data_IF_292513311149
#
_entry.id   IF_292513311149
#
_cell.length_a   1.000
_cell.length_b   1.000
_cell.length_c   1.000
_cell.angle_alpha   90.00
_cell.angle_beta   90.00
_cell.angle_gamma   90.00
#
_symmetry.space_group_name_H-M   'P 1'
#
loop_
_entity.id
_entity.type
_entity.pdbx_description
1 polymer ?
2 non-polymer ?
3 non-polymer ?
4 non-polymer ?
5 non-polymer ?
6 water ?
#
# COMPACT_ATOMS: atom_id res chain seq x y z
N UNK A 1 -18.78 -8.72 -1.23
CA UNK A 1 -18.53 -7.99 0.06
C UNK A 1 -18.86 -6.53 -0.03
N UNK A 2 -18.85 -5.86 1.10
CA UNK A 2 -19.12 -4.43 1.15
C UNK A 2 -17.78 -3.69 1.33
N UNK A 3 -17.52 -2.69 0.49
CA UNK A 3 -16.28 -1.96 0.54
C UNK A 3 -16.53 -0.48 0.69
N UNK A 4 -15.82 0.17 1.59
CA UNK A 4 -15.94 1.61 1.71
C UNK A 4 -14.62 2.25 1.23
N UNK A 5 -14.67 3.39 0.55
CA UNK A 5 -13.46 4.10 0.09
C UNK A 5 -13.57 5.51 0.73
N UNK A 6 -12.63 5.91 1.58
CA UNK A 6 -12.64 7.25 2.20
C UNK A 6 -11.55 8.12 1.54
N UNK A 7 -11.98 9.03 0.69
CA UNK A 7 -11.05 9.88 -0.03
C UNK A 7 -11.14 9.49 -1.49
N UNK A 8 -11.99 10.18 -2.24
CA UNK A 8 -12.15 9.90 -3.67
C UNK A 8 -11.35 10.78 -4.60
N UNK A 9 -10.10 11.01 -4.28
CA UNK A 9 -9.31 11.79 -5.21
C UNK A 9 -8.88 10.90 -6.36
N UNK A 10 -7.80 11.26 -7.05
CA UNK A 10 -7.33 10.49 -8.19
C UNK A 10 -7.10 9.01 -7.89
N UNK A 11 -6.65 8.73 -6.67
CA UNK A 11 -6.38 7.37 -6.29
C UNK A 11 -7.62 6.67 -5.84
N UNK A 12 -8.42 7.34 -5.01
CA UNK A 12 -9.64 6.72 -4.51
C UNK A 12 -10.56 6.37 -5.64
N UNK A 13 -10.73 7.29 -6.59
CA UNK A 13 -11.61 7.01 -7.70
C UNK A 13 -11.06 5.97 -8.63
N UNK A 14 -9.76 5.96 -8.86
CA UNK A 14 -9.17 4.93 -9.73
C UNK A 14 -9.33 3.59 -9.02
N UNK A 15 -9.13 3.57 -7.72
CA UNK A 15 -9.27 2.31 -6.99
C UNK A 15 -10.73 1.82 -7.11
N UNK A 16 -11.68 2.73 -7.05
CA UNK A 16 -13.07 2.33 -7.13
C UNK A 16 -13.45 1.72 -8.48
N UNK A 17 -12.95 2.34 -9.55
CA UNK A 17 -13.19 1.89 -10.91
C UNK A 17 -12.62 0.47 -11.09
N UNK A 18 -11.38 0.29 -10.61
CA UNK A 18 -10.70 -0.99 -10.71
C UNK A 18 -11.43 -2.08 -9.90
N UNK A 19 -11.80 -1.77 -8.67
CA UNK A 19 -12.53 -2.71 -7.82
C UNK A 19 -13.86 -3.07 -8.55
N UNK A 20 -14.51 -2.07 -9.12
CA UNK A 20 -15.75 -2.32 -9.88
C UNK A 20 -15.56 -3.38 -11.00
N UNK A 21 -14.56 -3.19 -11.85
CA UNK A 21 -14.29 -4.15 -12.94
C UNK A 21 -13.88 -5.54 -12.44
N UNK A 22 -13.28 -5.61 -11.25
CA UNK A 22 -12.86 -6.92 -10.72
C UNK A 22 -14.11 -7.64 -10.29
N UNK A 23 -15.09 -6.85 -9.82
CA UNK A 23 -16.36 -7.39 -9.37
C UNK A 23 -16.35 -7.91 -7.94
N UNK A 24 -15.58 -7.27 -7.05
CA UNK A 24 -15.47 -7.72 -5.66
C UNK A 24 -16.51 -7.14 -4.72
N UNK A 25 -17.06 -5.98 -5.07
CA UNK A 25 -18.06 -5.31 -4.27
C UNK A 25 -19.52 -5.56 -4.67
N UNK A 26 -20.33 -5.91 -3.68
CA UNK A 26 -21.75 -6.11 -3.83
C UNK A 26 -22.32 -4.72 -3.53
N UNK A 27 -21.69 -4.02 -2.59
CA UNK A 27 -22.07 -2.67 -2.15
C UNK A 27 -20.78 -1.86 -1.98
N UNK A 28 -20.74 -0.64 -2.54
CA UNK A 28 -19.57 0.24 -2.49
C UNK A 28 -19.91 1.67 -2.03
N UNK A 29 -19.42 2.07 -0.84
CA UNK A 29 -19.67 3.40 -0.27
C UNK A 29 -18.49 4.33 -0.53
N UNK A 30 -18.74 5.47 -1.17
CA UNK A 30 -17.70 6.44 -1.50
C UNK A 30 -17.83 7.60 -0.54
N UNK A 31 -16.78 7.93 0.21
CA UNK A 31 -16.82 9.00 1.20
C UNK A 31 -15.70 9.99 0.97
N UNK A 32 -16.06 11.24 0.72
CA UNK A 32 -15.10 12.27 0.52
C UNK A 32 -15.72 13.50 1.15
N UNK A 33 -14.88 14.41 1.60
CA UNK A 33 -15.30 15.65 2.22
C UNK A 33 -16.04 16.55 1.23
N UNK A 34 -15.70 16.39 -0.04
CA UNK A 34 -16.31 17.08 -1.14
C UNK A 34 -17.38 16.10 -1.61
N UNK A 35 -18.53 16.14 -0.93
CA UNK A 35 -19.64 15.24 -1.23
C UNK A 35 -20.13 15.31 -2.67
N UNK A 36 -20.15 16.51 -3.25
CA UNK A 36 -20.60 16.71 -4.64
C UNK A 36 -19.75 15.89 -5.63
N UNK A 37 -18.43 15.89 -5.45
CA UNK A 37 -17.49 15.14 -6.29
C UNK A 37 -17.73 13.65 -6.08
N UNK A 38 -17.82 13.21 -4.83
CA UNK A 38 -18.08 11.78 -4.56
C UNK A 38 -19.41 11.23 -5.20
N UNK A 39 -20.45 12.06 -5.16
CA UNK A 39 -21.75 11.72 -5.75
C UNK A 39 -21.69 11.60 -7.31
N UNK A 40 -21.02 12.55 -7.98
CA UNK A 40 -20.91 12.47 -9.43
C UNK A 40 -20.11 11.24 -9.82
N UNK A 41 -19.09 10.90 -9.00
CA UNK A 41 -18.26 9.73 -9.21
C UNK A 41 -19.14 8.49 -9.06
N UNK A 42 -19.95 8.45 -8.02
CA UNK A 42 -20.83 7.32 -7.84
C UNK A 42 -21.81 7.16 -9.04
N UNK A 43 -22.39 8.25 -9.53
CA UNK A 43 -23.32 8.14 -10.65
C UNK A 43 -22.66 7.68 -11.94
N UNK A 44 -21.41 8.06 -12.12
CA UNK A 44 -20.64 7.70 -13.30
C UNK A 44 -20.36 6.20 -13.32
N UNK A 45 -19.94 5.68 -12.18
CA UNK A 45 -19.66 4.25 -12.09
C UNK A 45 -20.98 3.47 -12.25
N UNK A 46 -22.07 4.00 -11.67
CA UNK A 46 -23.39 3.36 -11.75
C UNK A 46 -23.85 3.29 -13.19
N UNK A 47 -23.57 4.35 -13.94
CA UNK A 47 -23.95 4.42 -15.33
C UNK A 47 -23.16 3.43 -16.19
N UNK A 48 -22.07 2.86 -15.64
CA UNK A 48 -21.26 1.91 -16.38
C UNK A 48 -21.49 0.49 -15.93
N UNK A 49 -22.23 0.29 -14.85
CA UNK A 49 -22.53 -1.04 -14.38
C UNK A 49 -23.26 -1.94 -15.38
N UNK A 50 -23.84 -1.36 -16.46
CA UNK A 50 -24.46 -2.36 -17.34
C UNK A 50 -23.39 -3.29 -17.91
N UNK A 51 -22.12 -2.89 -17.85
CA UNK A 51 -21.01 -3.69 -18.41
C UNK A 51 -20.13 -4.41 -17.38
N UNK A 52 -20.55 -4.37 -16.12
CA UNK A 52 -19.81 -4.97 -15.03
C UNK A 52 -20.80 -5.77 -14.17
N UNK A 53 -20.42 -6.17 -12.97
CA UNK A 53 -21.33 -6.91 -12.09
C UNK A 53 -22.20 -5.93 -11.32
N UNK A 54 -23.40 -6.39 -10.94
CA UNK A 54 -24.31 -5.57 -10.19
C UNK A 54 -23.59 -5.19 -8.90
N UNK A 55 -23.68 -3.92 -8.55
CA UNK A 55 -23.04 -3.38 -7.37
C UNK A 55 -23.89 -2.22 -6.85
N UNK A 56 -24.05 -2.12 -5.52
CA UNK A 56 -24.79 -1.01 -4.92
C UNK A 56 -23.77 0.07 -4.52
N UNK A 57 -23.50 0.99 -5.44
CA UNK A 57 -22.55 2.09 -5.29
C UNK A 57 -23.29 3.37 -4.99
N UNK A 58 -22.77 4.12 -4.03
CA UNK A 58 -23.36 5.38 -3.64
C UNK A 58 -22.42 6.21 -2.78
N UNK A 59 -22.54 7.54 -2.87
CA UNK A 59 -21.76 8.43 -2.06
C UNK A 59 -22.42 8.57 -0.67
N UNK A 60 -21.75 8.13 0.40
CA UNK A 60 -22.36 8.23 1.72
C UNK A 60 -21.59 9.06 2.73
N UNK A 61 -21.91 8.89 4.01
CA UNK A 61 -21.20 9.56 5.12
C UNK A 61 -20.65 8.43 6.04
N UNK A 62 -19.92 8.75 7.11
CA UNK A 62 -19.36 7.68 7.96
C UNK A 62 -20.28 6.61 8.51
N UNK A 63 -21.52 6.97 8.78
CA UNK A 63 -22.45 6.00 9.33
C UNK A 63 -22.68 4.85 8.38
N UNK A 64 -22.42 5.03 7.08
CA UNK A 64 -22.65 3.96 6.09
C UNK A 64 -21.63 2.86 6.06
N UNK A 65 -20.50 3.05 6.71
CA UNK A 65 -19.46 2.04 6.72
C UNK A 65 -19.92 0.81 7.52
N UNK A 66 -21.06 0.90 8.16
CA UNK A 66 -21.55 -0.19 8.96
C UNK A 66 -21.65 -1.42 8.11
N UNK A 67 -20.99 -2.49 8.52
CA UNK A 67 -21.05 -3.73 7.75
C UNK A 67 -19.97 -3.97 6.69
N UNK A 68 -19.13 -2.95 6.51
CA UNK A 68 -18.03 -2.96 5.58
C UNK A 68 -17.08 -4.08 5.88
N UNK A 69 -16.73 -4.86 4.86
CA UNK A 69 -15.76 -5.92 5.03
C UNK A 69 -14.35 -5.27 4.92
N UNK A 70 -14.20 -4.29 4.02
CA UNK A 70 -12.92 -3.59 3.77
C UNK A 70 -13.19 -2.10 3.60
N UNK A 71 -12.31 -1.28 4.15
CA UNK A 71 -12.37 0.21 4.04
C UNK A 71 -11.01 0.65 3.52
N UNK A 72 -11.00 1.39 2.44
CA UNK A 72 -9.75 1.83 1.84
C UNK A 72 -9.56 3.32 2.11
N UNK A 73 -8.41 3.74 2.66
CA UNK A 73 -8.19 5.18 2.92
C UNK A 73 -7.21 5.82 1.93
N UNK A 74 -7.74 6.55 0.96
CA UNK A 74 -6.97 7.22 -0.06
C UNK A 74 -7.19 8.75 0.13
N UNK A 75 -7.51 9.14 1.37
CA UNK A 75 -7.81 10.53 1.74
C UNK A 75 -6.60 11.33 2.21
N UNK A 76 -6.45 12.56 1.73
CA UNK A 76 -5.35 13.40 2.16
C UNK A 76 -5.43 14.80 1.59
N UNK A 77 -4.63 15.72 2.11
CA UNK A 77 -4.62 17.11 1.66
C UNK A 77 -3.34 17.45 0.88
N UNK A 78 -3.41 18.41 -0.05
CA UNK A 78 -2.23 18.79 -0.84
C UNK A 78 -1.35 19.88 -0.18
N UNK A 79 -0.04 19.81 -0.42
CA UNK A 79 0.92 20.77 0.13
C UNK A 79 0.58 22.20 -0.27
N UNK A 80 0.33 23.05 0.72
CA UNK A 80 0.03 24.46 0.47
C UNK A 80 1.36 25.11 0.08
N UNK A 81 1.31 26.27 -0.60
CA UNK A 81 2.53 27.00 -1.02
C UNK A 81 3.28 27.48 0.20
N UNK A 82 4.57 27.29 0.18
CA UNK A 82 5.37 27.64 1.33
C UNK A 82 5.40 26.43 2.25
N UNK A 83 4.26 25.76 2.42
CA UNK A 83 4.20 24.59 3.29
C UNK A 83 5.40 23.64 3.30
N UNK A 84 5.79 23.31 4.53
CA UNK A 84 6.88 22.42 4.91
C UNK A 84 6.38 20.97 4.84
N UNK A 85 7.29 20.00 4.65
CA UNK A 85 6.87 18.60 4.58
C UNK A 85 6.38 18.07 5.92
N UNK A 86 6.98 18.58 6.99
CA UNK A 86 6.62 18.22 8.35
C UNK A 86 5.24 18.74 8.67
N UNK A 87 4.94 19.90 8.11
CA UNK A 87 3.65 20.52 8.34
C UNK A 87 2.63 19.72 7.57
N UNK A 88 2.95 19.54 6.29
CA UNK A 88 2.11 18.77 5.39
C UNK A 88 1.76 17.46 6.11
N UNK A 89 2.77 16.75 6.61
CA UNK A 89 2.56 15.48 7.30
C UNK A 89 1.74 15.70 8.55
N UNK A 90 1.89 16.87 9.14
CA UNK A 90 1.13 17.17 10.34
C UNK A 90 -0.35 17.23 10.00
N UNK A 91 -0.65 17.86 8.88
CA UNK A 91 -2.02 17.95 8.43
C UNK A 91 -2.58 16.57 8.08
N UNK A 92 -1.85 15.81 7.24
CA UNK A 92 -2.29 14.49 6.80
C UNK A 92 -2.42 13.51 7.93
N UNK A 93 -1.55 13.66 8.92
CA UNK A 93 -1.59 12.78 10.08
C UNK A 93 -2.90 13.06 10.82
N UNK A 94 -3.29 14.33 10.91
CA UNK A 94 -4.54 14.69 11.57
C UNK A 94 -5.73 14.16 10.78
N UNK A 95 -5.61 14.14 9.44
CA UNK A 95 -6.69 13.59 8.61
C UNK A 95 -6.82 12.12 8.99
N UNK A 96 -5.70 11.40 8.98
CA UNK A 96 -5.72 9.97 9.34
C UNK A 96 -6.42 9.68 10.67
N UNK A 97 -6.08 10.46 11.70
CA UNK A 97 -6.69 10.26 13.01
C UNK A 97 -8.20 10.47 13.00
N UNK A 98 -8.62 11.53 12.31
CA UNK A 98 -10.05 11.81 12.19
C UNK A 98 -10.80 10.62 11.56
N UNK A 99 -10.35 10.20 10.37
CA UNK A 99 -11.00 9.07 9.67
C UNK A 99 -11.05 7.83 10.52
N UNK A 100 -10.00 7.66 11.34
CA UNK A 100 -9.82 6.50 12.23
C UNK A 100 -10.87 6.31 13.33
N UNK A 101 -11.19 7.39 14.03
CA UNK A 101 -12.21 7.36 15.06
C UNK A 101 -13.54 6.93 14.46
N UNK A 102 -13.86 7.47 13.29
CA UNK A 102 -15.08 7.16 12.57
C UNK A 102 -15.12 5.75 12.07
N UNK A 103 -14.04 5.26 11.51
CA UNK A 103 -14.02 3.88 11.05
C UNK A 103 -14.12 2.93 12.26
N UNK A 104 -13.42 3.29 13.33
CA UNK A 104 -13.42 2.52 14.58
C UNK A 104 -14.87 2.42 15.09
N UNK A 105 -15.57 3.57 15.09
CA UNK A 105 -16.95 3.67 15.54
C UNK A 105 -18.03 2.94 14.73
N UNK A 106 -18.08 3.14 13.42
CA UNK A 106 -19.12 2.52 12.59
C UNK A 106 -18.76 1.18 11.94
N UNK A 107 -17.48 0.94 11.67
CA UNK A 107 -17.06 -0.32 11.05
C UNK A 107 -15.90 -0.94 11.83
N UNK A 108 -16.10 -1.24 13.13
CA UNK A 108 -15.06 -1.83 13.99
C UNK A 108 -14.54 -3.20 13.59
N UNK A 109 -15.32 -3.91 12.77
CA UNK A 109 -14.95 -5.24 12.33
C UNK A 109 -14.35 -5.34 10.91
N UNK A 110 -14.13 -4.18 10.28
CA UNK A 110 -13.57 -4.18 8.93
C UNK A 110 -12.04 -4.38 8.90
N UNK A 111 -11.53 -4.61 7.69
CA UNK A 111 -10.10 -4.72 7.46
C UNK A 111 -9.76 -3.39 6.76
N UNK A 112 -8.87 -2.57 7.32
CA UNK A 112 -8.51 -1.32 6.64
C UNK A 112 -7.12 -1.30 5.98
N UNK A 113 -7.09 -0.81 4.73
CA UNK A 113 -5.87 -0.71 3.93
C UNK A 113 -5.63 0.77 3.69
N UNK A 114 -4.58 1.31 4.29
CA UNK A 114 -4.19 2.72 4.15
C UNK A 114 -3.33 2.83 2.88
N UNK A 115 -3.55 3.88 2.09
CA UNK A 115 -2.83 4.01 0.84
C UNK A 115 -2.12 5.35 0.61
N UNK A 116 -2.56 6.38 1.32
CA UNK A 116 -1.97 7.71 1.22
C UNK A 116 -0.47 7.71 1.57
N UNK A 117 0.31 8.59 0.96
CA UNK A 117 1.74 8.75 1.23
C UNK A 117 2.02 9.89 2.17
N UNK A 118 2.99 9.74 3.10
CA UNK A 118 3.86 8.57 3.34
C UNK A 118 3.07 7.39 3.91
N UNK A 119 2.97 6.27 3.19
CA UNK A 119 2.18 5.13 3.66
C UNK A 119 2.49 4.50 5.02
N UNK A 120 3.77 4.33 5.36
CA UNK A 120 4.18 3.73 6.65
C UNK A 120 3.96 4.68 7.83
N UNK A 121 4.16 5.97 7.60
CA UNK A 121 3.97 6.95 8.66
C UNK A 121 2.48 7.12 8.94
N UNK A 122 1.70 7.32 7.89
CA UNK A 122 0.26 7.54 8.04
C UNK A 122 -0.47 6.30 8.54
N UNK A 123 -0.09 5.10 8.11
CA UNK A 123 -0.71 3.87 8.64
C UNK A 123 -0.50 3.79 10.17
N UNK A 124 0.71 4.06 10.64
CA UNK A 124 1.01 4.03 12.06
C UNK A 124 0.11 5.00 12.81
N UNK A 125 0.00 6.25 12.35
CA UNK A 125 -0.88 7.24 12.99
C UNK A 125 -2.36 6.77 12.98
N UNK A 126 -2.83 6.23 11.86
CA UNK A 126 -4.19 5.70 11.77
C UNK A 126 -4.44 4.54 12.76
N UNK A 127 -3.54 3.57 12.79
CA UNK A 127 -3.69 2.42 13.69
C UNK A 127 -3.79 2.86 15.14
N UNK A 128 -2.83 3.69 15.57
CA UNK A 128 -2.76 4.21 16.93
C UNK A 128 -4.08 4.92 17.37
N UNK A 129 -4.54 5.85 16.56
CA UNK A 129 -5.77 6.57 16.88
C UNK A 129 -7.00 5.68 16.83
N UNK A 130 -6.97 4.64 15.99
CA UNK A 130 -8.10 3.74 15.81
C UNK A 130 -8.33 2.75 16.95
N UNK A 131 -7.23 2.24 17.47
CA UNK A 131 -7.30 1.26 18.53
C UNK A 131 -7.77 -0.09 18.02
N UNK A 132 -7.60 -0.39 16.72
CA UNK A 132 -8.03 -1.69 16.16
C UNK A 132 -6.93 -2.74 16.12
N UNK A 133 -7.25 -3.92 15.63
CA UNK A 133 -6.30 -5.03 15.55
C UNK A 133 -5.26 -4.76 14.48
N UNK A 134 -3.95 -4.84 14.82
CA UNK A 134 -2.82 -4.62 13.89
C UNK A 134 -2.79 -5.65 12.75
N UNK A 135 -3.64 -6.66 12.85
CA UNK A 135 -3.68 -7.66 11.82
C UNK A 135 -4.75 -7.35 10.80
N UNK A 136 -5.57 -6.36 11.10
CA UNK A 136 -6.67 -5.95 10.24
C UNK A 136 -6.54 -4.55 9.67
N UNK A 137 -5.57 -3.78 10.14
CA UNK A 137 -5.33 -2.43 9.65
C UNK A 137 -3.90 -2.40 9.18
N UNK A 138 -3.63 -2.02 7.93
CA UNK A 138 -2.25 -1.99 7.49
C UNK A 138 -2.20 -1.12 6.28
N UNK A 139 -0.99 -0.91 5.78
CA UNK A 139 -0.80 -0.06 4.62
C UNK A 139 -0.39 -0.89 3.45
N UNK A 140 -0.64 -0.40 2.24
CA UNK A 140 -0.28 -1.14 1.03
C UNK A 140 1.26 -1.36 0.92
N UNK A 141 2.01 -0.41 1.48
CA UNK A 141 3.46 -0.46 1.52
C UNK A 141 4.24 -0.60 0.23
N UNK A 142 5.12 -1.60 0.19
CA UNK A 142 5.98 -1.86 -0.96
C UNK A 142 5.45 -2.91 -1.91
N UNK A 143 4.18 -3.29 -1.74
CA UNK A 143 3.55 -4.31 -2.59
C UNK A 143 3.79 -4.04 -4.07
N UNK A 144 3.58 -2.80 -4.50
CA UNK A 144 3.71 -2.48 -5.90
C UNK A 144 5.16 -2.49 -6.37
N UNK A 145 6.05 -1.93 -5.54
CA UNK A 145 7.48 -1.88 -5.91
C UNK A 145 8.11 -3.26 -6.03
N UNK A 146 7.68 -4.22 -5.19
CA UNK A 146 8.13 -5.63 -5.24
C UNK A 146 7.70 -6.32 -6.54
N UNK A 147 6.43 -6.17 -6.88
CA UNK A 147 5.89 -6.75 -8.09
C UNK A 147 6.61 -6.15 -9.27
N UNK A 148 6.84 -4.84 -9.26
CA UNK A 148 7.53 -4.16 -10.37
C UNK A 148 9.00 -4.65 -10.52
N UNK A 149 9.68 -4.89 -9.41
CA UNK A 149 11.05 -5.36 -9.52
C UNK A 149 11.05 -6.78 -10.11
N UNK A 150 10.10 -7.64 -9.69
CA UNK A 150 9.99 -9.02 -10.20
C UNK A 150 9.68 -9.05 -11.69
N UNK A 151 8.83 -8.13 -12.13
CA UNK A 151 8.45 -7.98 -13.54
C UNK A 151 9.63 -7.51 -14.45
N UNK A 152 10.40 -6.52 -14.02
CA UNK A 152 11.53 -6.03 -14.81
C UNK A 152 12.51 -7.14 -15.09
N UNK A 153 12.90 -7.82 -14.03
CA UNK A 153 13.82 -8.94 -14.09
C UNK A 153 13.28 -10.01 -15.02
N UNK A 154 12.03 -10.42 -14.77
CA UNK A 154 11.40 -11.50 -15.53
C UNK A 154 11.35 -11.31 -17.03
N UNK A 155 10.91 -10.13 -17.43
CA UNK A 155 10.81 -9.87 -18.84
C UNK A 155 12.16 -9.67 -19.53
N UNK A 156 13.19 -9.36 -18.76
CA UNK A 156 14.49 -9.22 -19.34
C UNK A 156 15.19 -10.56 -19.57
N UNK A 157 14.84 -11.51 -18.71
CA UNK A 157 15.41 -12.85 -18.72
C UNK A 157 14.64 -13.95 -19.43
N UNK A 158 13.42 -13.65 -19.85
CA UNK A 158 12.68 -14.68 -20.55
C UNK A 158 11.98 -15.66 -19.62
N UNK A 159 11.49 -15.14 -18.49
CA UNK A 159 10.76 -15.96 -17.51
C UNK A 159 9.40 -15.35 -17.17
N UNK A 160 8.53 -16.13 -16.55
CA UNK A 160 7.25 -15.62 -16.10
C UNK A 160 7.53 -14.93 -14.74
N UNK A 161 6.82 -13.83 -14.43
CA UNK A 161 7.08 -13.16 -13.14
C UNK A 161 6.87 -14.11 -11.96
N UNK A 162 6.17 -15.20 -12.23
CA UNK A 162 5.84 -16.21 -11.26
C UNK A 162 7.07 -17.02 -10.82
N UNK A 163 8.07 -17.06 -11.71
CA UNK A 163 9.31 -17.79 -11.46
C UNK A 163 10.39 -16.94 -10.82
N UNK A 164 10.13 -15.65 -10.63
CA UNK A 164 11.07 -14.72 -10.05
C UNK A 164 10.74 -14.40 -8.59
N UNK A 165 11.73 -14.55 -7.71
CA UNK A 165 11.49 -14.27 -6.33
C UNK A 165 12.38 -13.16 -5.86
N UNK A 166 11.80 -12.14 -5.22
CA UNK A 166 12.54 -10.99 -4.68
C UNK A 166 11.56 -10.28 -3.80
N UNK A 167 12.06 -9.66 -2.75
CA UNK A 167 11.22 -8.87 -1.86
C UNK A 167 11.85 -7.48 -1.72
N UNK A 168 11.05 -6.40 -1.71
CA UNK A 168 11.62 -5.10 -1.37
C UNK A 168 10.89 -4.76 -0.07
N UNK A 169 11.68 -4.47 0.96
CA UNK A 169 11.15 -4.17 2.28
C UNK A 169 11.55 -2.80 2.81
N UNK A 170 11.08 -2.48 3.99
CA UNK A 170 11.41 -1.17 4.53
C UNK A 170 10.39 -0.07 4.19
N UNK A 171 10.86 1.15 4.29
CA UNK A 171 10.07 2.32 4.01
C UNK A 171 9.69 2.28 2.54
N UNK A 172 8.43 2.54 2.25
CA UNK A 172 7.98 2.61 0.89
C UNK A 172 8.38 4.01 0.50
N UNK A 173 9.65 4.14 0.19
CA UNK A 173 10.20 5.43 -0.19
C UNK A 173 11.67 5.23 -0.49
N UNK A 174 12.39 6.36 -0.56
CA UNK A 174 13.82 6.39 -0.90
C UNK A 174 14.72 5.36 -0.20
N UNK A 175 14.37 4.94 1.00
CA UNK A 175 15.19 3.97 1.69
C UNK A 175 14.75 2.52 1.64
N UNK A 176 13.88 2.16 0.68
CA UNK A 176 13.40 0.77 0.58
C UNK A 176 14.59 -0.13 0.27
N UNK A 177 14.48 -1.39 0.68
CA UNK A 177 15.54 -2.38 0.55
C UNK A 177 15.25 -3.62 -0.34
N UNK A 178 15.83 -3.70 -1.56
CA UNK A 178 15.53 -4.91 -2.32
C UNK A 178 16.40 -6.00 -1.66
N UNK A 179 15.80 -7.08 -1.20
CA UNK A 179 16.55 -8.16 -0.56
C UNK A 179 17.17 -9.13 -1.59
N UNK A 180 18.21 -8.63 -2.25
CA UNK A 180 18.93 -9.38 -3.28
C UNK A 180 19.54 -10.72 -2.87
N UNK A 181 19.77 -10.89 -1.57
CA UNK A 181 20.35 -12.11 -1.05
C UNK A 181 19.45 -13.34 -1.12
N UNK A 182 18.15 -13.12 -1.28
CA UNK A 182 17.23 -14.24 -1.35
C UNK A 182 16.53 -14.31 -2.68
N UNK A 183 17.03 -13.54 -3.63
CA UNK A 183 16.49 -13.44 -4.98
C UNK A 183 16.80 -14.66 -5.77
N UNK A 184 15.82 -15.11 -6.56
CA UNK A 184 15.97 -16.29 -7.39
C UNK A 184 15.10 -16.25 -8.62
N UNK A 185 15.43 -17.14 -9.52
CA UNK A 185 14.69 -17.35 -10.75
C UNK A 185 14.68 -18.88 -10.92
N UNK A 186 13.54 -19.51 -10.73
CA UNK A 186 13.47 -20.96 -10.83
C UNK A 186 14.08 -21.59 -9.60
N UNK A 187 14.16 -20.81 -8.52
CA UNK A 187 14.72 -21.28 -7.25
C UNK A 187 16.25 -21.26 -7.27
N UNK A 188 16.81 -20.98 -8.45
CA UNK A 188 18.25 -20.86 -8.64
C UNK A 188 18.60 -19.42 -8.29
N UNK A 189 19.62 -19.20 -7.43
CA UNK A 189 20.07 -17.88 -6.98
C UNK A 189 20.22 -16.90 -8.13
N UNK A 190 19.71 -15.69 -7.92
CA UNK A 190 19.70 -14.65 -8.95
C UNK A 190 21.03 -14.35 -9.61
N UNK A 191 22.13 -14.79 -8.99
CA UNK A 191 23.44 -14.50 -9.59
C UNK A 191 23.93 -15.48 -10.64
N UNK A 192 23.60 -16.76 -10.47
CA UNK A 192 23.98 -17.75 -11.46
C UNK A 192 23.10 -17.40 -12.67
N UNK A 193 21.79 -17.49 -12.43
CA UNK A 193 20.75 -17.22 -13.45
C UNK A 193 20.91 -15.83 -14.09
N UNK A 194 21.44 -14.86 -13.36
CA UNK A 194 21.62 -13.55 -13.93
C UNK A 194 22.66 -13.55 -15.01
N UNK A 195 23.76 -14.30 -14.83
CA UNK A 195 24.73 -14.31 -15.91
C UNK A 195 24.84 -15.53 -16.80
N UNK A 196 23.65 -16.07 -16.98
CA UNK A 196 23.36 -17.17 -17.83
C UNK A 196 22.47 -16.31 -18.79
N UNK A 197 21.47 -15.61 -18.23
CA UNK A 197 20.57 -14.68 -18.93
C UNK A 197 21.38 -13.53 -19.60
N UNK A 198 21.10 -13.23 -20.86
CA UNK A 198 21.86 -12.21 -21.58
C UNK A 198 21.62 -10.78 -21.15
N UNK A 199 20.36 -10.35 -21.21
CA UNK A 199 20.02 -9.00 -20.81
C UNK A 199 19.87 -8.92 -19.30
N UNK A 200 20.97 -9.26 -18.63
CA UNK A 200 21.10 -9.23 -17.17
C UNK A 200 22.60 -9.19 -16.92
N UNK A 201 22.96 -8.48 -15.86
CA UNK A 201 24.31 -8.28 -15.36
C UNK A 201 24.14 -7.28 -14.23
N UNK A 202 25.15 -7.19 -13.38
CA UNK A 202 25.15 -6.30 -12.20
C UNK A 202 24.68 -4.85 -12.43
N UNK A 203 25.17 -4.18 -13.47
CA UNK A 203 24.77 -2.79 -13.78
C UNK A 203 23.26 -2.75 -14.06
N UNK A 204 22.71 -3.81 -14.68
CA UNK A 204 21.28 -3.78 -14.96
C UNK A 204 20.39 -4.05 -13.73
N UNK A 205 20.77 -4.93 -12.83
CA UNK A 205 19.95 -5.15 -11.64
C UNK A 205 19.92 -3.88 -10.82
N UNK A 206 20.96 -3.07 -10.92
CA UNK A 206 20.98 -1.85 -10.13
C UNK A 206 20.01 -0.81 -10.72
N UNK A 207 19.89 -0.79 -12.06
CA UNK A 207 18.98 0.11 -12.79
C UNK A 207 17.59 -0.21 -12.39
N UNK A 208 17.28 -1.48 -12.33
CA UNK A 208 15.96 -1.93 -11.93
C UNK A 208 15.56 -1.39 -10.59
N UNK A 209 16.43 -1.57 -9.59
CA UNK A 209 16.17 -1.12 -8.23
C UNK A 209 15.88 0.37 -8.27
N UNK A 210 16.59 1.05 -9.15
CA UNK A 210 16.46 2.50 -9.32
C UNK A 210 15.20 2.93 -10.13
N UNK A 211 14.85 2.13 -11.14
CA UNK A 211 13.71 2.41 -11.96
C UNK A 211 12.48 2.16 -11.11
N UNK A 212 12.50 1.16 -10.25
CA UNK A 212 11.34 0.98 -9.41
C UNK A 212 11.15 1.98 -8.23
N UNK A 213 12.23 2.45 -7.62
CA UNK A 213 12.04 3.40 -6.53
C UNK A 213 11.77 4.79 -7.04
N UNK A 214 12.02 5.03 -8.32
CA UNK A 214 11.75 6.36 -8.91
C UNK A 214 10.43 6.46 -9.70
N UNK A 215 9.79 5.33 -9.93
CA UNK A 215 8.59 5.26 -10.73
C UNK A 215 7.54 6.35 -10.49
N UNK A 216 7.18 6.55 -9.23
CA UNK A 216 6.22 7.55 -8.83
C UNK A 216 6.71 8.96 -9.12
N UNK A 217 7.98 9.22 -8.86
CA UNK A 217 8.50 10.58 -9.08
C UNK A 217 8.37 11.02 -10.51
N UNK A 218 8.68 10.08 -11.38
CA UNK A 218 8.68 10.24 -12.82
C UNK A 218 7.30 10.40 -13.39
N UNK A 219 6.32 9.74 -12.79
CA UNK A 219 4.94 9.88 -13.19
C UNK A 219 4.49 11.30 -12.75
N UNK A 220 4.67 11.61 -11.48
CA UNK A 220 4.33 12.92 -10.92
C UNK A 220 4.94 14.11 -11.70
N UNK A 221 6.20 14.04 -12.14
CA UNK A 221 6.79 15.18 -12.88
C UNK A 221 6.11 15.42 -14.20
N UNK A 222 5.56 14.34 -14.73
CA UNK A 222 4.87 14.38 -16.01
C UNK A 222 3.37 14.69 -15.94
N UNK A 223 2.62 14.10 -14.99
CA UNK A 223 1.17 14.34 -14.87
C UNK A 223 0.65 14.70 -13.48
N UNK A 224 1.55 15.11 -12.59
CA UNK A 224 1.16 15.52 -11.27
C UNK A 224 0.85 14.47 -10.24
N UNK A 225 0.61 13.23 -10.67
CA UNK A 225 0.28 12.19 -9.70
C UNK A 225 0.10 10.83 -10.30
N UNK A 226 0.26 9.82 -9.44
CA UNK A 226 0.10 8.38 -9.77
C UNK A 226 -1.26 7.93 -9.21
N UNK A 227 -1.97 7.06 -9.92
CA UNK A 227 -3.23 6.58 -9.38
C UNK A 227 -3.59 5.25 -9.93
N UNK A 228 -3.23 5.00 -11.19
CA UNK A 228 -3.53 3.72 -11.85
C UNK A 228 -2.82 2.48 -11.27
N UNK A 229 -1.50 2.65 -11.06
CA UNK A 229 -0.63 1.61 -10.55
C UNK A 229 -1.12 1.16 -9.19
N UNK A 230 -1.23 2.12 -8.27
CA UNK A 230 -1.66 1.83 -6.91
C UNK A 230 -3.07 1.27 -6.85
N UNK A 231 -3.92 1.69 -7.80
CA UNK A 231 -5.29 1.22 -7.92
C UNK A 231 -5.27 -0.27 -8.19
N UNK A 232 -4.47 -0.69 -9.15
CA UNK A 232 -4.33 -2.11 -9.52
C UNK A 232 -3.73 -2.95 -8.38
N UNK A 233 -2.84 -2.34 -7.60
CA UNK A 233 -2.22 -3.04 -6.47
C UNK A 233 -3.22 -3.20 -5.35
N UNK A 234 -4.03 -2.16 -5.07
CA UNK A 234 -5.06 -2.25 -4.03
C UNK A 234 -6.07 -3.35 -4.39
N UNK A 235 -6.42 -3.46 -5.68
CA UNK A 235 -7.36 -4.50 -6.19
C UNK A 235 -6.75 -5.89 -5.94
N UNK A 236 -5.48 -6.00 -6.26
CA UNK A 236 -4.78 -7.23 -6.03
C UNK A 236 -4.77 -7.63 -4.54
N UNK A 237 -4.53 -6.68 -3.64
CA UNK A 237 -4.54 -6.97 -2.21
C UNK A 237 -5.94 -7.42 -1.83
N UNK A 238 -6.95 -6.65 -2.20
CA UNK A 238 -8.35 -6.98 -1.90
C UNK A 238 -8.66 -8.39 -2.46
N UNK A 239 -8.05 -8.72 -3.61
CA UNK A 239 -8.31 -10.01 -4.18
C UNK A 239 -7.93 -11.19 -3.29
N UNK A 240 -6.89 -11.01 -2.47
CA UNK A 240 -6.37 -12.07 -1.58
C UNK A 240 -7.29 -12.26 -0.36
N UNK A 241 -7.86 -11.15 0.11
CA UNK A 241 -8.80 -11.18 1.22
C UNK A 241 -10.04 -11.84 0.69
N UNK A 242 -10.53 -11.36 -0.46
CA UNK A 242 -11.74 -11.87 -1.10
C UNK A 242 -11.79 -13.42 -1.30
N UNK A 243 -10.71 -14.01 -1.82
CA UNK A 243 -10.71 -15.47 -2.01
C UNK A 243 -9.94 -16.21 -0.93
N UNK A 244 -9.54 -15.49 0.13
CA UNK A 244 -8.76 -16.06 1.25
C UNK A 244 -7.59 -16.84 0.72
N UNK A 245 -6.71 -16.16 -0.02
CA UNK A 245 -5.60 -16.84 -0.67
C UNK A 245 -4.35 -17.10 0.13
N UNK A 246 -4.05 -16.28 1.12
CA UNK A 246 -2.85 -16.48 1.93
C UNK A 246 -1.58 -16.30 1.13
N UNK A 247 -1.61 -15.35 0.22
CA UNK A 247 -0.48 -15.02 -0.61
C UNK A 247 0.46 -14.16 0.24
N UNK A 248 1.75 -14.16 -0.08
CA UNK A 248 2.73 -13.35 0.66
C UNK A 248 2.81 -12.00 -0.01
N UNK A 249 2.64 -10.94 0.77
CA UNK A 249 2.67 -9.58 0.26
C UNK A 249 3.50 -8.72 1.21
N UNK A 250 4.33 -7.83 0.66
CA UNK A 250 5.14 -6.94 1.48
C UNK A 250 4.30 -5.74 1.87
N UNK A 251 3.41 -5.96 2.82
CA UNK A 251 2.53 -4.91 3.30
C UNK A 251 3.20 -4.18 4.47
N UNK A 252 2.81 -2.93 4.69
CA UNK A 252 3.34 -2.15 5.78
C UNK A 252 2.57 -2.53 7.06
N UNK A 253 3.15 -3.37 7.91
CA UNK A 253 2.49 -3.82 9.11
C UNK A 253 3.13 -3.32 10.38
N UNK A 254 2.34 -3.31 11.43
CA UNK A 254 2.79 -2.85 12.71
C UNK A 254 3.60 -3.97 13.24
N UNK A 255 4.86 -3.71 13.52
CA UNK A 255 5.73 -4.76 14.06
C UNK A 255 6.10 -4.46 15.51
N UNK A 256 5.92 -5.46 16.37
CA UNK A 256 6.25 -5.31 17.79
C UNK A 256 7.78 -5.42 17.98
N UNK A 257 8.41 -6.27 17.17
CA UNK A 257 9.85 -6.46 17.21
C UNK A 257 10.21 -7.44 16.12
N UNK A 258 10.82 -6.92 15.05
CA UNK A 258 11.22 -7.72 13.90
C UNK A 258 12.65 -7.30 13.59
N UNK A 259 13.59 -8.24 13.77
CA UNK A 259 15.02 -7.98 13.50
C UNK A 259 15.52 -6.70 14.19
N UNK A 260 15.07 -6.50 15.43
CA UNK A 260 15.52 -5.32 16.15
C UNK A 260 14.82 -4.00 15.87
N UNK A 261 13.88 -3.97 14.93
CA UNK A 261 13.14 -2.74 14.71
C UNK A 261 11.89 -2.93 15.56
N UNK A 262 11.36 -1.85 16.10
CA UNK A 262 10.25 -1.95 17.01
C UNK A 262 9.28 -0.77 17.07
N UNK A 263 8.04 -1.07 17.44
CA UNK A 263 7.00 -0.11 17.57
C UNK A 263 6.88 0.84 16.36
N UNK A 264 6.58 0.27 15.20
CA UNK A 264 6.37 1.06 14.00
C UNK A 264 5.74 0.18 12.93
N UNK A 265 5.21 0.83 11.90
CA UNK A 265 4.60 0.16 10.75
C UNK A 265 5.62 0.29 9.63
N UNK A 266 5.95 -0.86 9.04
CA UNK A 266 6.92 -0.93 7.96
C UNK A 266 6.62 -2.21 7.14
N UNK A 267 7.15 -2.28 5.92
CA UNK A 267 6.89 -3.43 5.04
C UNK A 267 7.82 -4.59 5.19
N UNK A 268 7.20 -5.76 5.28
CA UNK A 268 7.85 -7.06 5.39
C UNK A 268 6.83 -8.12 4.84
N UNK A 269 7.33 -9.32 4.42
CA UNK A 269 6.48 -10.39 3.89
C UNK A 269 5.53 -10.96 4.90
N UNK A 270 4.25 -10.82 4.65
CA UNK A 270 3.27 -11.35 5.56
C UNK A 270 2.25 -12.03 4.68
N UNK A 271 1.52 -12.99 5.24
CA UNK A 271 0.45 -13.61 4.47
C UNK A 271 -0.92 -12.91 4.69
N UNK A 272 -1.67 -12.65 3.62
CA UNK A 272 -3.00 -12.01 3.73
C UNK A 272 -4.20 -12.94 3.36
N UNK A 273 -5.17 -13.06 4.27
CA UNK A 273 -6.35 -13.89 3.99
C UNK A 273 -7.64 -13.15 4.30
N UNK A 274 -8.77 -13.85 4.34
CA UNK A 274 -10.06 -13.19 4.62
C UNK A 274 -10.18 -12.54 6.00
N UNK A 275 -9.32 -12.92 6.93
CA UNK A 275 -9.35 -12.34 8.26
C UNK A 275 -8.23 -11.33 8.46
N UNK A 276 -7.55 -10.94 7.38
CA UNK A 276 -6.47 -9.99 7.53
C UNK A 276 -5.16 -10.73 7.52
N UNK A 277 -4.13 -10.08 8.04
CA UNK A 277 -2.78 -10.61 8.13
C UNK A 277 -2.72 -11.82 9.03
N UNK A 278 -1.93 -12.80 8.64
CA UNK A 278 -1.80 -13.99 9.45
C UNK A 278 -0.35 -14.19 9.85
N UNK A 279 0.50 -14.64 8.92
CA UNK A 279 1.89 -14.87 9.27
C UNK A 279 2.80 -13.77 8.80
N UNK A 280 3.76 -13.45 9.65
CA UNK A 280 4.77 -12.45 9.35
C UNK A 280 6.04 -13.27 9.10
N UNK A 281 6.62 -13.15 7.91
CA UNK A 281 7.82 -13.93 7.60
C UNK A 281 9.05 -13.17 8.03
N UNK A 282 9.85 -13.77 8.89
CA UNK A 282 11.06 -13.10 9.37
C UNK A 282 12.15 -13.48 8.39
N UNK A 283 12.73 -12.49 7.70
CA UNK A 283 13.73 -12.75 6.65
C UNK A 283 15.14 -12.86 7.14
N UNK A 284 15.96 -13.67 6.46
CA UNK A 284 17.36 -13.79 6.84
C UNK A 284 18.17 -12.76 6.06
N UNK A 285 18.28 -11.57 6.62
CA UNK A 285 18.98 -10.49 5.95
C UNK A 285 20.49 -10.55 6.14
N UNK A 286 21.20 -10.38 5.04
CA UNK A 286 22.63 -10.37 5.15
C UNK A 286 22.99 -9.08 5.93
N UNK A 287 24.29 -8.83 6.09
CA UNK A 287 24.78 -7.69 6.84
C UNK A 287 24.35 -6.36 6.31
N UNK A 288 24.68 -6.09 5.04
CA UNK A 288 24.32 -4.80 4.49
C UNK A 288 22.81 -4.55 4.45
N UNK A 289 22.02 -5.61 4.22
CA UNK A 289 20.55 -5.50 4.16
C UNK A 289 19.95 -5.18 5.53
N UNK A 290 20.51 -5.82 6.55
CA UNK A 290 20.05 -5.63 7.93
C UNK A 290 20.26 -4.19 8.35
N UNK A 291 21.37 -3.63 7.90
CA UNK A 291 21.76 -2.27 8.21
C UNK A 291 20.85 -1.29 7.47
N UNK A 292 20.61 -1.54 6.18
CA UNK A 292 19.74 -0.68 5.39
C UNK A 292 18.34 -0.76 5.95
N UNK A 293 17.89 -1.96 6.27
CA UNK A 293 16.57 -2.12 6.82
C UNK A 293 16.43 -1.29 8.11
N UNK A 294 17.40 -1.43 9.02
CA UNK A 294 17.39 -0.72 10.31
C UNK A 294 17.41 0.80 10.14
N UNK A 295 18.22 1.29 9.22
CA UNK A 295 18.29 2.72 8.93
C UNK A 295 16.92 3.19 8.44
N UNK A 296 16.24 2.33 7.70
CA UNK A 296 14.93 2.62 7.14
C UNK A 296 13.98 2.82 8.30
N UNK A 297 13.96 1.86 9.22
CA UNK A 297 13.10 1.97 10.38
C UNK A 297 13.37 3.26 11.18
N UNK A 298 14.62 3.68 11.25
CA UNK A 298 14.97 4.90 11.99
C UNK A 298 14.48 6.18 11.29
N UNK A 299 14.50 6.21 9.95
CA UNK A 299 14.00 7.37 9.19
C UNK A 299 12.51 7.52 9.46
N UNK A 300 11.79 6.40 9.51
CA UNK A 300 10.36 6.38 9.81
C UNK A 300 10.03 6.80 11.25
N UNK A 301 10.72 6.21 12.24
CA UNK A 301 10.46 6.57 13.66
C UNK A 301 10.73 8.05 13.90
N UNK A 302 11.80 8.57 13.29
CA UNK A 302 12.14 9.97 13.45
C UNK A 302 11.00 10.84 12.99
N UNK A 303 10.53 10.60 11.77
CA UNK A 303 9.39 11.32 11.17
C UNK A 303 8.19 11.17 12.11
N UNK A 304 7.89 9.95 12.55
CA UNK A 304 6.80 9.70 13.48
C UNK A 304 6.99 10.59 14.72
N UNK A 305 8.21 10.66 15.25
CA UNK A 305 8.49 11.49 16.43
C UNK A 305 8.44 13.01 16.23
N UNK A 306 8.87 13.51 15.08
CA UNK A 306 8.82 14.95 14.81
C UNK A 306 7.37 15.42 14.77
N UNK A 307 6.50 14.67 14.10
CA UNK A 307 5.06 14.98 13.98
C UNK A 307 4.40 14.79 15.36
N UNK A 308 4.62 13.65 16.02
CA UNK A 308 4.04 13.45 17.35
C UNK A 308 4.49 14.61 18.25
N UNK A 309 5.63 15.23 17.94
CA UNK A 309 6.16 16.33 18.74
C UNK A 309 5.76 17.75 18.30
N UNK A 310 5.15 17.88 17.12
CA UNK A 310 4.71 19.17 16.62
C UNK A 310 3.21 19.25 16.44
N UNK A 311 2.52 18.79 17.50
CA UNK A 311 1.03 18.79 17.63
C UNK A 311 0.70 18.71 19.14
N UNK A 312 1.76 18.91 19.95
CA UNK A 312 1.75 18.88 21.43
C UNK A 312 2.48 20.12 22.04
#
# INVERSE_FOLDING_TARGET
>A
MKIGIVGLGRVGSSTAFALLMKGFAREMVLIDVDKKRAEGDALDLIHGTPFTRRANIYAGDYADLKGSDVVIVAAGVPQKPGETRLQLLGRNARVMKEIARNVSKYAPDSIVIVVTNPVDVLTYFFLKESGMDPRKVFGSGTVLDTARLRTLIAQHCGFSPRSVHVYVIGEHGDSEVPVWSGAMIGGIPLQNMCQVCQKCDSKILENFAEKTKRAAYEIIERKGATHYAIALAVADIVESIFFDEKRVLTLSVYLEDYLGVKDLCISVPVTLGKHGVERILELNLNEEELEAFRKSASILKNAINEITAEENKHQNTSG
#
